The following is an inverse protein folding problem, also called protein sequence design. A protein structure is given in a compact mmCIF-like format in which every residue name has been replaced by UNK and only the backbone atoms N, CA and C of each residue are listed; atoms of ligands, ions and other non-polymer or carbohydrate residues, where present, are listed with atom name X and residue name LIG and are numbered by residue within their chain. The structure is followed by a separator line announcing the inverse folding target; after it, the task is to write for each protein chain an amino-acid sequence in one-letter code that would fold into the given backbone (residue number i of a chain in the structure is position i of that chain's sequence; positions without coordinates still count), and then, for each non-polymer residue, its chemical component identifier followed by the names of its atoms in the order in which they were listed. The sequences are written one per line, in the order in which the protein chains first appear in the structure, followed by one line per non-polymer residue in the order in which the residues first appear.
data_IF_611889088524
#
_entry.id   IF_611889088524
#
_cell.length_a   1.000
_cell.length_b   1.000
_cell.length_c   1.000
_cell.angle_alpha   90.00
_cell.angle_beta   90.00
_cell.angle_gamma   90.00
#
_symmetry.space_group_name_H-M   'P 1'
#
loop_
_entity.id
_entity.type
_entity.pdbx_description
1 polymer ?
#
# COMPACT_ATOMS: atom_id res chain seq x y z
N UNK A 1 7.42 6.05 -5.95
CA UNK A 1 5.46 5.91 -5.72
C UNK A 1 5.60 4.37 -5.38
N UNK A 2 5.30 4.07 -4.18
CA UNK A 2 5.08 2.55 -4.18
C UNK A 2 4.03 2.37 -4.60
N UNK A 3 2.76 2.42 -4.13
CA UNK A 3 1.77 2.18 -4.64
C UNK A 3 1.69 2.50 -6.55
N UNK A 4 1.79 3.12 -6.87
CA UNK A 4 1.84 3.75 -8.55
C UNK A 4 2.70 3.31 -9.09
N UNK A 5 4.10 2.51 -8.68
CA UNK A 5 5.02 2.00 -9.23
C UNK A 5 4.34 0.05 -9.65
N UNK A 6 3.49 0.05 -8.10
CA UNK A 6 3.28 -1.68 -8.15
C UNK A 6 1.98 -1.91 -9.01
N UNK A 7 1.26 -0.77 -9.27
CA UNK A 7 0.35 -0.69 -9.92
C UNK A 7 0.99 -0.50 -11.83
N UNK A 8 1.62 -0.27 -12.32
CA UNK A 8 2.70 -0.23 -13.30
C UNK A 8 2.82 -1.85 -13.78
N UNK A 9 3.54 -2.44 -12.72
CA UNK A 9 4.05 -3.76 -13.02
C UNK A 9 2.47 -4.93 -13.23
N UNK A 10 1.87 -4.42 -12.49
CA UNK A 10 0.23 -5.21 -13.08
C UNK A 10 0.09 -5.13 -14.04
N UNK A 11 0.08 -3.84 -14.53
CA UNK A 11 -0.39 -3.32 -16.02
C UNK A 11 0.39 -3.84 -16.74
N UNK A 12 1.99 -3.82 -17.11
CA UNK A 12 2.34 -4.70 -17.74
C UNK A 12 2.82 -6.02 -17.78
N UNK A 13 2.26 -6.70 -16.63
CA UNK A 13 1.93 -8.06 -16.78
C UNK A 13 0.55 -8.76 -17.21
N UNK A 14 -0.22 -7.44 -17.03
CA UNK A 14 -1.61 -7.63 -17.76
C UNK A 14 -1.47 -7.56 -19.26
N UNK A 15 -0.79 -6.85 -20.25
CA UNK A 15 -0.70 -7.03 -21.06
C UNK A 15 0.54 -8.07 -21.58
N UNK A 16 1.24 -8.43 -21.02
CA UNK A 16 1.63 -9.36 -21.36
C UNK A 16 1.54 -11.00 -21.38
N UNK A 17 0.27 -10.96 -20.32
CA UNK A 17 -0.66 -12.03 -19.87
C UNK A 17 -1.73 -12.23 -20.69
N UNK A 18 -1.57 -13.11 -21.94
CA UNK A 18 -3.14 -13.11 -22.66
C UNK A 18 -3.68 -14.62 -22.34
N UNK A 19 -4.33 -14.70 -21.68
CA UNK A 19 -5.33 -15.95 -21.46
C UNK A 19 -6.30 -16.30 -22.11
N UNK A 20 -6.68 -16.82 -22.69
CA UNK A 20 -7.48 -17.05 -23.25
C UNK A 20 -8.37 -18.07 -22.42
N UNK A 21 -9.60 -17.60 -21.69
CA UNK A 21 -10.12 -18.36 -20.88
C UNK A 21 -11.95 -18.79 -21.62
N UNK A 22 -12.41 -19.51 -22.05
CA UNK A 22 -13.76 -20.21 -22.42
C UNK A 22 -14.74 -19.41 -21.83
N UNK A 23 -14.58 -20.27 -20.83
CA UNK A 23 -15.90 -19.93 -19.68
C UNK A 23 -16.26 -18.79 -18.80
N UNK A 24 -17.47 -18.44 -18.69
CA UNK A 24 -17.31 -17.08 -17.55
C UNK A 24 -17.20 -16.91 -16.34
N UNK A 25 -17.50 -18.51 -15.94
CA UNK A 25 -17.51 -18.51 -14.78
C UNK A 25 -16.18 -19.01 -14.15
N UNK A 26 -15.18 -19.52 -15.03
CA UNK A 26 -13.71 -19.69 -15.15
C UNK A 26 -12.84 -17.62 -15.06
N UNK A 27 -13.56 -17.31 -16.28
CA UNK A 27 -13.29 -15.65 -16.05
C UNK A 27 -13.68 -15.11 -14.80
N UNK A 28 -14.35 -15.32 -14.39
CA UNK A 28 -14.44 -14.87 -12.88
C UNK A 28 -13.68 -15.09 -11.63
N UNK A 29 -13.95 -16.74 -11.52
CA UNK A 29 -12.57 -17.25 -10.60
C UNK A 29 -11.17 -16.78 -11.08
N UNK A 30 -11.36 -16.99 -12.09
CA UNK A 30 -9.67 -16.34 -12.71
C UNK A 30 -9.25 -14.91 -12.23
N UNK A 31 -10.27 -14.04 -12.41
CA UNK A 31 -10.23 -12.57 -12.05
C UNK A 31 -10.13 -12.20 -10.29
N UNK A 32 -10.42 -12.71 -9.75
CA UNK A 32 -10.77 -13.08 -8.07
C UNK A 32 -9.33 -13.29 -7.66
N UNK A 33 -8.51 -14.83 -8.27
CA UNK A 33 -7.55 -15.39 -8.09
C UNK A 33 -6.35 -14.14 -8.27
N UNK A 34 -6.41 -13.41 -9.19
CA UNK A 34 -5.29 -12.35 -9.66
C UNK A 34 -5.17 -11.22 -8.80
N UNK A 35 -7.14 -10.52 -8.32
CA UNK A 35 -6.66 -9.84 -7.57
C UNK A 35 -6.82 -10.37 -6.39
N UNK A 36 -6.97 -11.12 -5.68
CA UNK A 36 -5.89 -11.46 -4.34
C UNK A 36 -4.68 -11.63 -4.62
N UNK A 37 -3.79 -12.11 -5.36
CA UNK A 37 -2.46 -12.56 -5.62
C UNK A 37 -1.62 -10.87 -5.43
N UNK A 38 -2.44 -9.89 -6.01
CA UNK A 38 -2.31 -8.61 -6.21
C UNK A 38 -2.00 -7.72 -5.06
N UNK A 39 -3.10 -7.97 -3.84
CA UNK A 39 -3.04 -8.13 -2.57
C UNK A 39 -2.14 -8.90 -1.55
N UNK A 40 -1.96 -9.58 -1.50
CA UNK A 40 -0.74 -10.52 -1.01
C UNK A 40 0.28 -9.55 -1.57
N UNK A 41 1.07 -9.59 -3.06
CA UNK A 41 1.76 -8.83 -3.60
C UNK A 41 2.42 -7.55 -2.79
N UNK A 42 1.19 -6.64 -2.85
CA UNK A 42 1.51 -5.27 -1.96
C UNK A 42 1.80 -5.71 -0.48
N UNK A 43 0.92 -6.75 0.23
CA UNK A 43 0.81 -6.74 1.57
C UNK A 43 2.31 -7.32 1.88
N UNK A 44 2.75 -8.16 1.38
CA UNK A 44 4.13 -9.03 1.24
C UNK A 44 5.30 -7.60 1.22
N UNK A 45 5.15 -6.87 0.14
CA UNK A 45 5.93 -5.71 -0.05
C UNK A 45 6.10 -4.61 1.31
N UNK A 46 4.97 -4.39 2.10
CA UNK A 46 5.34 -3.81 3.30
C UNK A 46 6.46 -3.62 4.28
N UNK A 47 6.99 -2.44 4.92
CA UNK A 47 7.46 -3.07 5.95
C UNK A 47 6.62 -3.17 6.95
N UNK A 48 8.09 -4.03 8.71
CA UNK A 48 7.49 -4.29 9.39
C UNK A 48 6.77 -3.70 10.31
N UNK A 49 6.57 -2.12 10.21
CA UNK A 49 5.92 -1.27 10.98
C UNK A 49 4.10 -1.20 10.45
N UNK A 50 3.70 -1.97 9.37
CA UNK A 50 2.65 -2.39 9.43
C UNK A 50 2.18 -3.64 9.43
N UNK A 51 3.28 -4.60 10.58
CA UNK A 51 2.49 -5.96 10.43
C UNK A 51 1.02 -6.04 10.93
N UNK A 52 0.64 -4.76 11.87
CA UNK A 52 -0.47 -5.64 12.56
C UNK A 52 -1.48 -5.66 11.55
N UNK A 53 -1.64 -4.41 10.88
CA UNK A 53 -2.55 -4.39 9.64
C UNK A 53 -2.40 -4.96 8.92
N UNK A 54 -1.51 -5.74 8.26
CA UNK A 54 -1.52 -6.93 7.39
C UNK A 54 -1.60 -7.79 7.99
N UNK A 55 -1.26 -8.23 9.58
CA UNK A 55 -1.98 -9.67 9.84
C UNK A 55 -3.88 -9.19 10.09
N UNK A 56 -4.11 -7.93 10.20
CA UNK A 56 -5.84 -7.80 10.47
C UNK A 56 -5.97 -8.24 8.93
N UNK A 57 -5.73 -7.41 8.05
CA UNK A 57 -6.38 -7.63 6.57
C UNK A 57 -6.30 -9.20 5.99
N UNK A 58 -5.36 -9.82 6.21
CA UNK A 58 -5.13 -11.49 6.38
C UNK A 58 -6.57 -12.05 6.74
N UNK A 59 -6.92 -11.96 8.21
CA UNK A 59 -7.69 -11.96 8.99
C UNK A 59 -9.15 -11.93 8.22
N UNK A 60 -9.23 -10.88 7.46
CA UNK A 60 -10.87 -10.66 7.00
C UNK A 60 -11.30 -11.71 5.91
N UNK A 61 -12.71 -12.36 6.19
CA UNK A 61 -13.10 -13.36 5.52
C UNK A 61 -13.08 -13.16 4.12
N UNK A 62 -13.08 -12.23 3.96
CA UNK A 62 -13.05 -11.68 2.26
C UNK A 62 -12.06 -10.51 1.93
N UNK A 63 -10.81 -10.82 1.36
CA UNK A 63 -9.96 -10.40 1.33
C UNK A 63 -10.17 -9.10 0.36
N UNK A 64 -10.24 -7.71 0.92
CA UNK A 64 -10.24 -6.32 0.25
C UNK A 64 -9.65 -6.25 -0.81
N UNK A 65 -10.13 -5.33 -1.63
CA UNK A 65 -9.60 -5.01 -2.91
C UNK A 65 -8.37 -4.67 -2.89
N UNK A 66 -7.56 -4.52 -3.89
CA UNK A 66 -6.38 -3.84 -3.64
C UNK A 66 -5.99 -2.47 -3.28
N UNK A 67 -7.24 -1.59 -4.01
CA UNK A 67 -7.47 0.08 -3.51
C UNK A 67 -7.62 -0.13 -2.12
N UNK A 68 -8.91 -0.74 -1.23
CA UNK A 68 -8.87 -0.82 -0.67
C UNK A 68 -8.26 -1.36 0.35
N UNK A 69 -7.35 -2.01 0.36
CA UNK A 69 -6.13 -2.35 1.21
C UNK A 69 -4.89 -1.11 1.74
N UNK A 70 -5.00 -0.59 -0.30
CA UNK A 70 -3.95 1.04 0.00
C UNK A 70 -4.39 1.56 0.97
N UNK A 71 -6.60 2.20 0.93
CA UNK A 71 -6.65 3.21 1.86
C UNK A 71 -6.31 2.95 3.30
N UNK A 72 -6.91 1.78 3.85
CA UNK A 72 -6.97 1.09 4.59
C UNK A 72 -5.09 1.95 5.74
N UNK A 73 -4.18 0.93 4.79
CA UNK A 73 -2.74 1.31 5.16
C UNK A 73 -2.38 2.82 5.43
N UNK A 74 -2.97 3.40 4.08
CA UNK A 74 -2.48 4.92 4.24
C UNK A 74 -3.25 5.59 5.17
N UNK A 75 -4.26 4.53 5.80
CA UNK A 75 -5.15 5.28 7.07
C UNK A 75 -4.22 5.09 8.25
N UNK A 76 -3.38 3.91 8.18
CA UNK A 76 -2.89 3.35 9.29
C UNK A 76 -1.50 4.13 9.83
N UNK A 77 -1.27 4.30 8.47
CA UNK A 77 0.08 5.41 8.06
C UNK A 77 -0.25 6.88 9.07
N UNK A 78 -1.12 7.78 8.62
CA UNK A 78 -1.63 8.51 8.86
C UNK A 78 -2.12 8.94 10.49
N UNK A 79 -2.55 7.76 11.25
CA UNK A 79 -2.65 7.72 12.72
C UNK A 79 -1.64 7.46 13.32
N UNK A 80 -0.79 6.38 13.02
CA UNK A 80 0.88 6.07 13.58
C UNK A 80 1.39 7.26 13.29
N UNK A 81 1.08 8.34 12.70
CA UNK A 81 2.25 9.63 13.29
C UNK A 81 1.86 10.53 13.65
N UNK A 82 0.27 10.19 14.35
CA UNK A 82 -0.26 11.13 15.09
C UNK A 82 -0.21 10.48 16.35
N UNK A 83 -0.46 9.17 17.12
CA UNK A 83 -0.19 8.72 18.21
C UNK A 83 1.04 9.02 18.79
N UNK A 84 2.26 8.76 17.94
CA UNK A 84 3.80 8.91 17.96
C UNK A 84 4.39 10.33 18.31
N UNK A 85 3.31 11.01 18.28
CA UNK A 85 3.19 12.88 18.49
C UNK A 85 3.06 13.52 19.37
N UNK A 86 2.59 12.52 20.94
CA UNK A 86 2.12 13.41 22.09
C UNK A 86 3.63 13.35 23.10
N UNK A 87 4.37 13.89 22.34
CA UNK A 87 5.75 14.38 23.82
C UNK A 87 6.10 15.90 22.89
N UNK A 88 4.64 16.74 22.94
CA UNK A 88 4.86 18.64 23.12
C UNK A 88 5.61 19.09 21.75
N UNK A 89 4.94 20.07 21.73
CA UNK A 89 4.97 21.67 21.20
C UNK A 89 4.75 21.22 19.51
N UNK A 90 3.63 21.57 18.99
CA UNK A 90 3.56 22.87 18.61
C UNK A 90 4.71 23.65 17.46
N UNK A 91 3.86 23.61 15.95
CA UNK A 91 4.33 24.48 15.44
C UNK A 91 5.79 24.44 14.46
N UNK A 92 6.15 24.67 12.86
CA UNK A 92 6.92 25.51 12.19
C UNK A 92 7.91 24.52 11.34
N UNK A 93 8.01 24.93 10.12
CA UNK A 93 8.86 24.41 8.93
C UNK A 93 10.64 24.82 9.46
N UNK A 94 11.27 24.23 10.17
CA UNK A 94 12.95 23.90 9.73
C UNK A 94 13.46 22.81 9.15
N UNK A 95 14.09 22.77 8.18
CA UNK A 95 15.20 22.11 7.93
C UNK A 95 16.50 22.77 8.81
N UNK A 96 16.68 20.80 9.08
CA UNK A 96 18.30 20.88 9.26
C UNK A 96 18.76 19.79 10.30
N UNK A 97 19.70 18.67 9.85
CA UNK A 97 20.23 17.72 10.77
C UNK A 97 20.36 16.65 11.21
N UNK A 98 20.51 15.80 10.62
CA UNK A 98 21.43 14.59 10.90
C UNK A 98 21.05 13.84 11.66
N UNK A 99 20.02 12.83 12.01
CA UNK A 99 20.33 11.63 12.63
C UNK A 99 19.23 10.40 12.32
N UNK A 100 19.16 9.25 11.47
CA UNK A 100 18.18 8.09 11.26
C UNK A 100 17.02 8.78 11.21
N UNK A 101 16.70 9.21 10.20
CA UNK A 101 15.60 9.51 9.57
C UNK A 101 15.03 8.05 9.09
N UNK A 102 13.78 7.42 9.60
CA UNK A 102 13.28 5.91 9.03
C UNK A 102 13.07 6.43 7.54
N UNK A 103 13.59 5.42 7.02
CA UNK A 103 13.24 5.87 5.13
C UNK A 103 11.27 5.47 5.15
N UNK A 104 10.89 5.73 6.15
CA UNK A 104 9.06 6.00 6.12
C UNK A 104 8.79 6.84 6.23
N UNK A 105 9.61 8.14 6.35
CA UNK A 105 8.88 9.42 6.86
C UNK A 105 9.61 10.03 5.04
N UNK A 106 10.79 9.72 4.50
CA UNK A 106 10.73 9.78 3.24
C UNK A 106 9.92 8.95 1.94
N UNK A 107 9.27 8.31 2.21
CA UNK A 107 8.21 7.67 1.30
C UNK A 107 7.11 8.33 1.80
N UNK A 108 6.69 8.57 2.93
CA UNK A 108 5.53 10.06 2.93
C UNK A 108 5.64 11.53 2.31
N UNK A 109 7.01 11.43 3.18
CA UNK A 109 6.90 12.89 2.32
C UNK A 109 6.85 13.52 0.64
N UNK A 110 7.10 12.45 -0.20
CA UNK A 110 7.18 12.44 -1.73
C UNK A 110 6.12 12.22 -2.11
N UNK A 111 5.30 12.39 -1.41
CA UNK A 111 3.88 11.86 -1.87
C UNK A 111 2.92 13.37 -2.28
N UNK A 112 3.13 14.03 -1.35
CA UNK A 112 2.83 15.24 -1.80
C UNK A 112 3.19 16.60 -2.77
N UNK A 113 4.48 16.06 -3.54
CA UNK A 113 5.01 16.90 -4.63
C UNK A 113 4.34 16.59 -6.36
N UNK A 114 3.55 15.42 -6.05
CA UNK A 114 3.25 15.39 -7.48
C UNK A 114 1.31 16.07 -7.56
N UNK A 115 0.69 17.10 -7.17
CA UNK A 115 0.06 17.77 -7.98
C UNK A 115 0.35 19.29 -7.81
N UNK A 116 1.11 19.40 -8.96
CA UNK A 116 0.82 20.89 -9.94
C UNK A 116 1.02 20.98 -11.25
#
# INVERSE_FOLDING_TARGET
MYYGELTKIFQELDYRVRVIIKDPDDIKIYRNTIEQLRVHIFLARLDEDFDQIRREILHINLLPNLEECYYLIHREAIYGTTLKGDSGTSYGTTLKGDSGTSEACIIVAQIQSNHN
#
